data_IF_843352683457
#
_entry.id   IF_843352683457
#
_cell.length_a   1.000
_cell.length_b   1.000
_cell.length_c   1.000
_cell.angle_alpha   90.00
_cell.angle_beta   90.00
_cell.angle_gamma   90.00
#
_symmetry.space_group_name_H-M   'P 1'
#
loop_
_entity.id
_entity.type
_entity.pdbx_description
1 polymer ?
#
# COMPACT_ATOMS: atom_id res chain seq x y z
N UNK A 1 15.70 3.89 1.20
CA UNK A 1 15.69 2.50 1.65
C UNK A 1 14.41 2.57 2.46
N UNK A 2 13.25 2.13 2.48
CA UNK A 2 11.82 1.96 3.01
C UNK A 2 12.24 1.13 4.06
N UNK A 3 11.59 2.13 5.55
CA UNK A 3 11.88 1.36 6.64
C UNK A 3 10.36 -0.14 6.83
N UNK A 4 10.69 -0.94 7.24
CA UNK A 4 9.55 -2.20 7.61
C UNK A 4 9.07 -1.77 9.23
N UNK A 5 7.63 -1.38 8.94
CA UNK A 5 7.09 -1.39 10.48
C UNK A 5 7.56 -2.18 11.66
N UNK A 6 8.17 -1.88 12.52
CA UNK A 6 8.63 -2.91 13.73
C UNK A 6 7.54 -4.25 14.12
N UNK A 7 6.43 -3.25 14.24
CA UNK A 7 5.23 -4.49 14.33
C UNK A 7 5.09 -5.36 13.58
N UNK A 8 5.35 -4.90 12.10
CA UNK A 8 5.18 -6.30 10.99
C UNK A 8 6.55 -7.11 11.27
N UNK A 9 7.97 -6.85 12.04
CA UNK A 9 8.73 -7.65 12.04
C UNK A 9 8.20 -8.31 13.19
N UNK A 10 7.63 -8.07 14.62
CA UNK A 10 7.74 -8.52 15.30
C UNK A 10 6.80 -9.29 15.52
N UNK A 11 5.18 -9.75 14.89
CA UNK A 11 4.80 -10.32 14.25
C UNK A 11 4.85 -11.55 13.27
N UNK A 12 6.12 -11.49 12.79
CA UNK A 12 7.06 -12.11 11.70
C UNK A 12 7.94 -12.85 13.12
N UNK A 13 8.01 -12.49 13.98
CA UNK A 13 8.82 -13.34 14.69
C UNK A 13 7.90 -14.33 15.57
N UNK A 14 7.38 -13.59 16.24
CA UNK A 14 6.13 -14.30 17.09
C UNK A 14 5.28 -15.26 16.45
N UNK A 15 5.06 -15.44 15.41
CA UNK A 15 4.16 -16.16 14.87
C UNK A 15 4.63 -16.70 13.39
N UNK A 16 5.78 -17.08 13.40
CA UNK A 16 6.51 -17.73 12.18
C UNK A 16 5.57 -18.56 10.80
N UNK A 17 4.75 -19.05 11.21
CA UNK A 17 4.05 -19.94 10.30
C UNK A 17 3.02 -19.39 10.03
N UNK A 18 2.13 -19.04 10.95
CA UNK A 18 0.82 -17.74 9.93
C UNK A 18 2.00 -16.98 9.15
N UNK A 19 2.91 -16.29 9.30
CA UNK A 19 3.32 -15.23 8.27
C UNK A 19 3.74 -16.17 7.61
N UNK A 20 4.21 -17.26 7.23
CA UNK A 20 5.02 -17.74 5.95
C UNK A 20 3.29 -17.97 5.36
N UNK A 21 2.50 -19.02 6.01
CA UNK A 21 0.83 -18.89 5.13
C UNK A 21 0.95 -18.08 4.80
N UNK A 22 0.80 -17.18 5.03
CA UNK A 22 0.59 -15.56 4.39
C UNK A 22 1.35 -15.12 3.39
N UNK A 23 2.97 -15.24 3.41
CA UNK A 23 3.58 -15.37 2.42
C UNK A 23 3.64 -15.64 0.99
N UNK A 24 2.86 -17.32 1.81
CA UNK A 24 2.60 -18.10 0.42
C UNK A 24 1.42 -17.69 -0.47
N UNK A 25 0.25 -17.45 0.50
CA UNK A 25 -0.92 -16.88 -0.19
C UNK A 25 -0.43 -15.70 -0.86
N UNK A 26 0.49 -14.57 -0.38
CA UNK A 26 0.29 -13.44 -0.95
C UNK A 26 1.47 -13.93 -2.75
N UNK A 27 1.95 -14.56 -2.45
CA UNK A 27 2.83 -15.29 -4.08
C UNK A 27 1.80 -15.86 -4.94
N UNK A 28 1.02 -16.84 -4.43
CA UNK A 28 0.00 -17.51 -5.24
C UNK A 28 -0.70 -16.74 -5.30
N UNK A 29 -1.07 -15.30 -5.19
CA UNK A 29 -2.62 -14.50 -5.45
C UNK A 29 -1.81 -13.61 -6.48
N UNK A 30 -0.80 -13.09 -6.48
CA UNK A 30 0.34 -12.13 -7.07
C UNK A 30 0.71 -13.48 -8.64
N UNK A 31 0.97 -14.61 -8.65
CA UNK A 31 1.23 -15.28 -9.60
C UNK A 31 0.05 -15.85 -10.53
N UNK A 32 -1.33 -15.42 -9.73
CA UNK A 32 -2.28 -16.19 -10.52
C UNK A 32 -3.08 -15.34 -12.04
N UNK A 33 -2.53 -14.51 -12.28
CA UNK A 33 -2.47 -13.77 -13.52
C UNK A 33 -1.42 -13.02 -14.20
N UNK A 34 -1.62 -12.73 -15.12
CA UNK A 34 -1.18 -11.42 -16.29
C UNK A 34 -0.59 -10.43 -16.03
N UNK A 35 -0.96 -9.59 -14.48
CA UNK A 35 -0.80 -8.68 -14.02
C UNK A 35 0.36 -8.27 -13.70
N UNK A 36 1.04 -6.44 -14.35
CA UNK A 36 2.30 -6.58 -14.24
C UNK A 36 2.66 -6.31 -12.18
N UNK A 37 3.55 -5.86 -11.82
CA UNK A 37 4.20 -5.88 -10.34
C UNK A 37 3.23 -3.96 -10.76
N UNK A 38 3.54 -3.43 -11.23
CA UNK A 38 3.28 -2.01 -10.84
C UNK A 38 1.74 -2.07 -11.30
N UNK A 39 1.28 -2.33 -11.83
CA UNK A 39 -0.78 -2.43 -11.94
C UNK A 39 -0.83 -3.12 -10.53
N UNK A 40 -0.54 -4.69 -10.36
CA UNK A 40 -0.61 -4.96 -9.18
C UNK A 40 -1.02 -4.08 -7.82
N UNK A 41 0.60 -3.39 -8.11
CA UNK A 41 0.85 -2.54 -6.53
C UNK A 41 0.00 -1.23 -6.64
N UNK A 42 -0.61 -0.91 -7.76
CA UNK A 42 -1.32 0.23 -7.54
C UNK A 42 -3.33 -0.46 -7.47
N UNK A 43 -3.67 -1.18 -8.24
CA UNK A 43 -4.92 -1.95 -7.52
C UNK A 43 -4.87 -1.94 -5.86
N UNK A 44 -3.44 -2.77 -5.15
CA UNK A 44 -4.04 -2.94 -4.11
C UNK A 44 -3.90 -1.70 -2.87
N UNK A 45 -2.99 -0.60 -3.70
CA UNK A 45 -3.37 0.74 -3.04
C UNK A 45 -4.79 0.94 -3.04
N UNK A 46 -5.56 1.09 -4.48
CA UNK A 46 -6.91 1.80 -4.57
C UNK A 46 -8.03 0.93 -3.36
N UNK A 47 -7.69 -0.24 -3.26
CA UNK A 47 -8.27 -1.75 -2.39
C UNK A 47 -8.32 -0.66 -1.21
N UNK A 48 -6.70 -0.59 -0.79
CA UNK A 48 -6.47 -0.11 0.42
C UNK A 48 -6.87 1.18 0.65
N UNK A 49 -6.88 2.19 -0.05
CA UNK A 49 -7.93 3.65 -0.31
C UNK A 49 -9.23 2.99 -0.27
N UNK A 50 -9.86 2.38 -0.64
CA UNK A 50 -11.41 2.15 -0.61
C UNK A 50 -11.83 1.42 0.92
N UNK A 51 -10.72 0.87 1.85
CA UNK A 51 -11.18 0.49 2.71
C UNK A 51 -11.01 1.19 4.03
N UNK A 52 -10.12 2.56 3.51
CA UNK A 52 -10.02 3.84 4.50
C UNK A 52 -8.97 3.44 5.41
N UNK A 53 -8.07 2.59 5.22
CA UNK A 53 -6.75 1.89 6.12
C UNK A 53 -5.72 2.64 6.25
N UNK A 54 -5.40 3.47 6.52
CA UNK A 54 -4.38 4.69 6.49
C UNK A 54 -3.00 3.69 6.59
N UNK A 55 -3.04 2.91 7.76
CA UNK A 55 -1.63 1.61 7.49
C UNK A 55 -1.54 1.28 6.27
N UNK A 56 -2.48 1.11 5.88
CA UNK A 56 -2.65 -0.37 4.86
C UNK A 56 -2.19 0.72 3.17
N UNK A 57 -2.88 2.09 3.56
CA UNK A 57 -2.27 2.70 2.31
C UNK A 57 -0.87 3.71 2.14
N UNK A 58 -0.40 3.42 3.68
CA UNK A 58 1.11 4.02 3.44
C UNK A 58 1.51 2.55 2.85
N UNK A 59 1.54 1.67 3.51
CA UNK A 59 2.07 0.77 3.30
C UNK A 59 2.39 0.15 1.58
N UNK A 60 0.84 0.54 0.93
CA UNK A 60 0.87 -0.14 -0.43
C UNK A 60 1.66 1.27 -1.02
N UNK A 61 1.46 2.43 -0.48
CA UNK A 61 2.15 3.83 -1.28
C UNK A 61 3.60 3.19 -1.47
N UNK A 62 4.13 2.94 -0.30
CA UNK A 62 5.66 2.60 -0.45
C UNK A 62 6.02 1.12 -1.09
N UNK A 63 5.22 0.13 -1.44
CA UNK A 63 4.99 -0.98 -2.17
C UNK A 63 4.97 -0.69 -3.77
N UNK A 64 4.26 0.62 -3.83
CA UNK A 64 3.96 1.15 -5.58
C UNK A 64 5.21 1.66 -5.66
N UNK A 65 5.91 2.89 -4.85
CA UNK A 65 7.22 3.43 -5.45
C UNK A 65 8.38 2.42 -5.53
N UNK A 66 8.09 1.25 -4.71
CA UNK A 66 9.26 0.31 -4.99
C UNK A 66 9.42 -0.52 -6.36
N UNK A 67 7.79 -0.23 -6.73
CA UNK A 67 7.76 -1.36 -7.60
C UNK A 67 7.86 -0.86 -9.01
N UNK A 68 8.04 0.91 -8.97
CA UNK A 68 8.70 1.73 -10.29
C UNK A 68 7.57 2.44 -10.56
N UNK A 69 6.19 2.89 -10.03
CA UNK A 69 5.35 3.51 -9.99
C UNK A 69 5.64 4.93 -9.80
N UNK A 70 5.25 5.69 -10.59
CA UNK A 70 5.51 7.41 -10.29
C UNK A 70 4.78 8.04 -9.35
N UNK A 71 5.22 9.11 -8.69
CA UNK A 71 4.01 10.19 -7.78
C UNK A 71 2.75 10.15 -8.58
N UNK A 72 2.90 10.28 -9.50
CA UNK A 72 1.78 11.20 -10.61
C UNK A 72 0.86 9.87 -11.10
N UNK A 73 1.47 8.54 -10.75
CA UNK A 73 0.65 7.03 -10.99
C UNK A 73 -0.15 7.11 -9.76
N UNK A 74 0.75 7.34 -8.44
CA UNK A 74 0.30 7.10 -7.59
C UNK A 74 -1.12 8.01 -6.99
N UNK A 75 -0.60 9.24 -7.32
CA UNK A 75 -1.55 10.02 -6.98
C UNK A 75 -2.71 10.06 -7.75
N UNK A 76 -2.79 9.48 -8.95
CA UNK A 76 -4.25 9.07 -10.16
C UNK A 76 -4.73 8.10 -9.52
N UNK A 77 -4.42 7.17 -9.03
CA UNK A 77 -4.80 5.73 -8.63
C UNK A 77 -5.65 6.36 -7.06
N UNK A 78 -5.34 7.53 -6.53
CA UNK A 78 -6.06 7.81 -5.71
C UNK A 78 -7.41 8.88 -5.84
N UNK A 79 -7.12 9.44 -6.66
CA UNK A 79 -7.74 10.54 -7.13
C UNK A 79 -9.04 9.65 -8.36
N UNK A 80 -9.31 8.61 -8.70
CA UNK A 80 -9.95 7.79 -9.01
C UNK A 80 -11.08 7.25 -8.04
N UNK A 81 -10.94 7.28 -7.23
CA UNK A 81 -11.38 6.86 -5.54
C UNK A 81 -12.39 8.13 -5.56
N UNK A 82 -12.62 9.32 -6.52
CA UNK A 82 -13.04 10.82 -6.24
C UNK A 82 -14.90 10.24 -6.28
N UNK A 83 -14.66 9.23 -7.14
CA UNK A 83 -15.94 9.06 -8.10
C UNK A 83 -16.67 7.86 -7.81
N UNK A 84 -15.92 6.79 -6.90
CA UNK A 84 -16.28 5.66 -6.30
C UNK A 84 -16.46 5.65 -4.57
N UNK A 85 -15.98 6.43 -3.70
CA UNK A 85 -16.02 6.39 -2.70
C UNK A 85 -16.36 7.79 -2.09
N UNK A 86 -16.05 8.87 -2.89
CA UNK A 86 -16.78 10.23 -2.17
C UNK A 86 -15.72 10.97 -2.45
N UNK A 87 -15.47 12.36 -2.45
CA UNK A 87 -14.30 13.55 -2.12
C UNK A 87 -13.57 13.18 -0.55
N UNK A 88 -14.34 13.17 0.29
CA UNK A 88 -13.85 13.29 1.53
C UNK A 88 -13.01 12.32 1.83
N UNK A 89 -13.15 10.94 1.57
CA UNK A 89 -12.49 9.90 1.60
C UNK A 89 -11.04 10.03 0.69
N UNK A 90 -11.31 10.60 -0.50
CA UNK A 90 -10.38 10.52 -1.62
C UNK A 90 -9.18 11.21 -0.85
N UNK A 91 -9.88 12.98 -0.39
CA UNK A 91 -8.79 13.44 0.58
C UNK A 91 -7.67 12.87 1.59
N UNK A 92 -8.37 12.22 1.98
CA UNK A 92 -8.26 11.65 3.67
C UNK A 92 -7.01 10.77 2.74
N UNK A 93 -7.27 9.77 1.83
CA UNK A 93 -6.26 9.09 0.92
C UNK A 93 -5.29 9.56 0.23
N UNK A 94 -5.25 10.86 -0.34
CA UNK A 94 -4.38 11.50 -0.82
C UNK A 94 -3.14 11.90 0.10
N UNK A 95 -3.90 13.00 1.08
CA UNK A 95 -2.90 12.94 2.68
C UNK A 95 -1.97 11.90 2.77
N UNK A 96 -2.48 10.79 3.02
CA UNK A 96 -1.76 9.53 3.13
C UNK A 96 -0.62 9.58 2.59
N UNK A 97 -0.95 9.10 1.54
CA UNK A 97 -0.07 9.12 0.21
C UNK A 97 1.08 10.20 -0.33
N UNK A 98 0.75 11.00 0.26
CA UNK A 98 1.64 11.99 0.42
C UNK A 98 2.68 12.06 1.27
N UNK A 99 2.46 11.48 2.46
CA UNK A 99 2.61 11.62 3.29
C UNK A 99 3.92 10.80 3.55
N UNK A 100 3.79 9.66 2.73
CA UNK A 100 5.19 8.83 1.98
C UNK A 100 5.74 9.11 0.80
N UNK A 101 4.66 9.75 -0.67
CA UNK A 101 5.93 10.51 -1.26
C UNK A 101 6.65 11.89 -1.14
N UNK A 102 6.00 13.00 0.07
CA UNK A 102 6.51 14.00 0.15
C UNK A 102 8.07 13.95 1.09
N UNK A 103 8.26 12.20 1.46
CA UNK A 103 9.15 12.06 2.95
C UNK A 103 8.80 12.54 4.06
N UNK A 104 7.13 13.41 4.00
CA UNK A 104 7.15 13.91 5.11
C UNK A 104 6.24 12.45 6.43
N UNK A 105 7.53 11.84 6.44
CA UNK A 105 7.19 10.27 7.21
C UNK A 105 7.35 10.31 8.82
N UNK A 106 6.61 11.91 9.16
CA UNK A 106 6.63 11.70 10.93
C UNK A 106 5.89 10.50 11.23
N UNK A 107 4.83 10.49 10.87
CA UNK A 107 3.89 9.00 11.37
C UNK A 107 4.16 7.59 10.48
N UNK A 108 5.33 7.63 9.77
CA UNK A 108 5.84 6.53 9.62
C UNK A 108 6.15 5.46 10.36
N UNK A 109 5.00 4.51 10.79
CA UNK A 109 5.92 3.55 12.00
C UNK A 109 6.78 2.66 11.25
N UNK A 110 8.15 3.54 11.86
CA UNK A 110 9.10 2.10 11.54
C UNK A 110 10.01 2.06 12.62
#
# INVERSE_FOLDING_TARGET
MRKIPQRYLNFQKAYPDVFKAYEALGKAASSSGPLSNKEMALIKLAIASGARLEGAVHSHCRRALDAGCTAAEIRQTVLLTTTTIGFPSMMACLSWVDDIIDGNSKNDPS
#
